data_IF_944753289389
#
_entry.id   IF_944753289389
#
_cell.length_a   1.000
_cell.length_b   1.000
_cell.length_c   1.000
_cell.angle_alpha   90.00
_cell.angle_beta   90.00
_cell.angle_gamma   90.00
#
_symmetry.space_group_name_H-M   'P 1'
#
loop_
_entity.id
_entity.type
_entity.pdbx_description
1 polymer ?
#
# COMPACT_ATOMS: atom_id res chain seq x y z
N UNK A 1 -18.13 3.97 -2.18
CA UNK A 1 -17.53 3.23 -0.40
C UNK A 1 -16.13 4.29 -0.44
N UNK A 2 -16.24 4.42 1.22
CA UNK A 2 -15.11 4.87 1.53
C UNK A 2 -13.46 4.07 1.12
N UNK A 3 -12.77 4.84 0.18
CA UNK A 3 -11.55 3.80 -0.60
C UNK A 3 -10.44 3.53 0.67
N UNK A 4 -9.39 3.47 0.17
CA UNK A 4 -8.11 2.68 1.00
C UNK A 4 -8.05 3.20 2.28
N UNK A 5 -9.05 4.56 2.70
CA UNK A 5 -8.43 5.66 3.72
C UNK A 5 -9.82 5.31 4.71
N UNK A 6 -10.82 5.09 4.57
CA UNK A 6 -11.47 4.48 5.55
C UNK A 6 -12.45 5.80 5.81
N UNK A 7 -12.69 6.33 7.25
CA UNK A 7 -12.93 7.46 7.23
C UNK A 7 -11.88 8.32 7.46
N UNK A 8 -10.88 8.22 7.30
CA UNK A 8 -10.17 9.61 7.18
C UNK A 8 -10.30 10.48 5.24
N UNK A 9 -10.80 9.71 4.56
CA UNK A 9 -11.67 10.69 3.04
C UNK A 9 -12.33 11.22 3.56
N UNK A 10 -13.02 11.28 4.68
CA UNK A 10 -14.18 12.56 4.66
C UNK A 10 -13.40 13.68 5.62
N UNK A 11 -11.68 13.81 5.85
CA UNK A 11 -11.67 14.74 6.97
C UNK A 11 -10.70 15.60 6.25
N UNK A 12 -11.06 17.04 5.89
CA UNK A 12 -10.63 17.66 4.45
C UNK A 12 -9.21 18.54 4.47
N UNK A 13 -8.66 18.22 5.97
CA UNK A 13 -7.20 19.28 6.32
C UNK A 13 -6.26 17.70 6.10
N UNK A 14 -6.34 16.71 5.36
CA UNK A 14 -4.91 15.72 5.40
C UNK A 14 -4.57 16.44 4.36
N UNK A 15 -3.33 15.95 4.83
CA UNK A 15 -2.14 16.64 3.72
C UNK A 15 -2.13 15.60 2.64
N UNK A 16 -2.30 13.99 2.79
CA UNK A 16 -2.26 13.38 1.93
C UNK A 16 -3.74 12.20 1.57
N UNK A 17 -4.05 12.24 0.52
CA UNK A 17 -5.28 11.32 0.60
C UNK A 17 -4.74 9.66 -0.32
N UNK A 18 -4.99 8.73 -0.28
CA UNK A 18 -4.73 7.44 -0.85
C UNK A 18 -5.76 6.90 -1.38
N UNK A 19 -5.85 6.39 -2.38
CA UNK A 19 -6.94 5.54 -3.13
C UNK A 19 -6.13 4.40 -4.28
N UNK A 20 -6.12 3.32 -4.06
CA UNK A 20 -5.78 1.99 -4.80
C UNK A 20 -7.42 2.02 -5.56
N UNK A 21 -6.79 1.74 -6.82
CA UNK A 21 -7.37 1.54 -7.97
C UNK A 21 -7.41 0.08 -8.22
N UNK A 22 -6.16 -0.04 -8.27
CA UNK A 22 -5.95 -1.83 -8.56
C UNK A 22 -4.88 -1.88 -7.76
N UNK A 23 -4.77 -3.03 -7.15
CA UNK A 23 -3.56 -3.97 -6.32
C UNK A 23 -2.62 -4.46 -7.67
N UNK A 24 -3.45 -5.36 -8.72
CA UNK A 24 -3.14 -6.08 -9.87
C UNK A 24 -3.60 -5.89 -11.33
N UNK A 25 -2.80 -5.70 -12.13
CA UNK A 25 -3.84 -5.51 -13.81
C UNK A 25 -2.47 -6.25 -14.35
N UNK A 26 -2.80 -6.88 -15.42
CA UNK A 26 -2.02 -6.86 -16.40
C UNK A 26 -1.50 -5.98 -17.33
N UNK A 27 -0.65 -5.75 -17.92
CA UNK A 27 -0.29 -4.60 -18.87
C UNK A 27 -0.09 -4.94 -20.46
N UNK A 28 -0.41 -4.57 -21.16
CA UNK A 28 -0.10 -5.00 -22.66
C UNK A 28 0.00 -3.36 -23.37
N UNK A 29 1.05 -3.39 -24.13
CA UNK A 29 1.26 -2.12 -25.06
C UNK A 29 2.23 -1.97 -25.90
N UNK A 30 2.90 -0.54 -25.79
CA UNK A 30 4.36 -0.90 -26.50
C UNK A 30 5.01 0.58 -25.87
N UNK A 31 6.25 0.37 -26.04
CA UNK A 31 6.94 1.80 -25.86
C UNK A 31 7.48 2.11 -27.32
N UNK A 32 8.11 3.27 -27.45
CA UNK A 32 8.55 3.88 -28.21
C UNK A 32 9.80 4.32 -27.44
N UNK A 33 11.05 4.06 -27.75
CA UNK A 33 12.32 4.53 -27.85
C UNK A 33 12.93 5.52 -29.03
N UNK A 34 13.01 6.46 -29.21
CA UNK A 34 13.64 7.17 -30.48
C UNK A 34 12.68 7.15 -31.61
N UNK A 35 13.20 7.65 -32.33
CA UNK A 35 12.10 7.44 -33.47
C UNK A 35 11.54 6.27 -33.94
N UNK A 36 12.76 4.99 -33.74
CA UNK A 36 13.27 3.78 -35.07
C UNK A 36 12.47 2.62 -34.00
N UNK A 37 12.42 2.97 -32.85
CA UNK A 37 12.86 1.43 -32.03
C UNK A 37 11.30 1.29 -31.09
N UNK A 38 10.09 0.01 -31.68
CA UNK A 38 8.84 0.09 -30.87
C UNK A 38 8.86 -0.90 -30.46
N UNK A 39 9.08 -1.12 -28.69
CA UNK A 39 9.02 -2.18 -28.20
C UNK A 39 7.82 -2.89 -27.51
N UNK A 40 7.57 -3.98 -28.08
CA UNK A 40 5.87 -4.49 -27.66
C UNK A 40 6.19 -4.69 -25.74
N UNK A 41 5.24 -4.52 -24.68
CA UNK A 41 5.68 -4.28 -23.94
C UNK A 41 4.40 -5.00 -23.12
N UNK A 42 4.56 -6.32 -22.05
CA UNK A 42 3.61 -6.55 -21.36
C UNK A 42 4.30 -6.92 -19.84
N UNK A 43 3.52 -6.70 -18.85
CA UNK A 43 4.00 -6.40 -17.77
C UNK A 43 2.45 -6.64 -16.62
N UNK A 44 2.63 -6.77 -15.71
CA UNK A 44 2.19 -6.27 -13.87
C UNK A 44 1.78 -5.09 -13.54
N UNK A 45 0.68 -4.11 -13.40
CA UNK A 45 0.99 -2.89 -13.19
C UNK A 45 0.03 -3.04 -11.17
N UNK A 46 0.42 -1.67 -10.81
CA UNK A 46 -0.07 -1.43 -9.73
C UNK A 46 -1.06 -0.09 -10.20
N UNK A 47 -1.89 0.25 -9.50
CA UNK A 47 -2.76 2.05 -9.76
C UNK A 47 -3.22 2.19 -8.22
N UNK A 48 -2.24 3.49 -8.61
CA UNK A 48 -3.15 4.31 -6.98
C UNK A 48 -3.16 5.82 -7.48
N UNK A 49 -4.39 6.39 -6.75
CA UNK A 49 -4.58 7.93 -6.89
C UNK A 49 -3.96 8.30 -5.78
N UNK A 50 -3.20 9.50 -5.73
CA UNK A 50 -2.60 10.60 -4.42
C UNK A 50 -3.13 11.88 -5.06
N UNK A 51 -3.71 12.19 -3.57
CA UNK A 51 -4.44 14.02 -3.73
C UNK A 51 -4.21 14.55 -2.67
N UNK A 52 -4.11 15.69 -2.44
CA UNK A 52 -4.20 16.78 -1.07
C UNK A 52 -3.40 17.85 -1.06
N UNK A 53 -2.43 18.49 -0.06
CA UNK A 53 -1.87 19.25 0.04
C UNK A 53 -0.34 19.38 0.10
N UNK A 54 0.12 18.23 0.50
CA UNK A 54 1.31 17.34 0.38
C UNK A 54 1.33 16.04 1.24
N UNK A 55 2.55 15.33 0.54
CA UNK A 55 2.89 14.44 1.65
C UNK A 55 3.07 14.35 2.74
N UNK A 56 3.03 13.32 3.71
CA UNK A 56 3.08 13.68 5.42
C UNK A 56 4.74 13.34 5.54
N UNK A 57 5.15 14.15 6.78
CA UNK A 57 6.60 14.25 7.16
C UNK A 57 7.13 13.48 7.32
N UNK A 58 6.95 12.41 7.51
CA UNK A 58 7.43 10.99 7.96
C UNK A 58 6.85 9.66 7.17
N UNK A 59 7.10 8.91 6.48
CA UNK A 59 6.16 8.10 5.52
C UNK A 59 7.23 7.17 4.76
N UNK A 60 6.48 5.60 4.81
CA UNK A 60 6.95 4.63 4.48
C UNK A 60 5.78 4.35 3.49
N UNK A 61 5.93 4.17 2.04
CA UNK A 61 5.04 3.11 1.17
C UNK A 61 5.63 1.99 0.67
N UNK A 62 5.02 1.01 -0.10
CA UNK A 62 5.37 0.04 -0.67
C UNK A 62 3.86 -0.68 -1.38
N UNK A 63 4.19 -1.46 -2.52
CA UNK A 63 3.51 -2.19 -2.88
C UNK A 63 4.49 -3.70 -3.38
N UNK A 64 3.66 -4.94 -3.56
CA UNK A 64 4.58 -6.08 -4.15
C UNK A 64 2.95 -6.96 -4.50
N UNK A 65 3.33 -7.51 -5.61
CA UNK A 65 1.87 -8.33 -6.72
C UNK A 65 2.87 -9.10 -7.54
N UNK A 66 3.84 -9.31 -7.29
CA UNK A 66 4.80 -10.33 -8.26
C UNK A 66 5.50 -11.15 -6.99
N UNK A 67 5.31 -12.84 -7.17
CA UNK A 67 5.61 -13.83 -6.21
C UNK A 67 6.62 -14.67 -6.66
N UNK A 68 7.44 -15.04 -6.59
CA UNK A 68 8.40 -16.21 -6.80
C UNK A 68 8.28 -17.52 -6.77
N UNK A 69 7.82 -17.31 -5.63
CA UNK A 69 7.15 -18.79 -5.01
C UNK A 69 5.52 -19.59 -5.40
N UNK A 70 4.77 -18.32 -5.86
CA UNK A 70 3.46 -17.96 -5.47
C UNK A 70 3.05 -19.81 -6.56
N UNK A 71 2.02 -20.78 -6.26
CA UNK A 71 1.89 -20.87 -7.17
C UNK A 71 0.65 -20.50 -8.08
N UNK A 72 0.70 -20.74 -9.64
CA UNK A 72 -0.03 -19.84 -10.71
C UNK A 72 -1.85 -19.79 -10.79
N UNK A 73 -2.32 -20.97 -9.74
CA UNK A 73 -3.41 -20.84 -9.80
C UNK A 73 -3.97 -19.67 -8.63
N UNK A 74 -2.95 -19.13 -7.93
CA UNK A 74 -3.08 -18.21 -6.99
C UNK A 74 -2.61 -16.62 -7.56
N UNK A 75 -3.05 -16.09 -6.66
CA UNK A 75 -2.58 -14.38 -6.63
C UNK A 75 -2.58 -13.90 -5.22
N UNK A 76 -1.44 -13.45 -5.36
CA UNK A 76 -1.47 -12.48 -3.80
C UNK A 76 -0.93 -10.81 -4.20
N UNK A 77 -1.47 -10.01 -3.80
CA UNK A 77 -0.88 -8.63 -3.64
C UNK A 77 -0.71 -7.78 -2.09
N UNK A 78 0.32 -6.87 -2.28
CA UNK A 78 0.15 -6.13 -0.84
C UNK A 78 0.72 -4.66 -1.09
N UNK A 79 -0.64 -4.26 -0.19
CA UNK A 79 -0.03 -2.96 -0.37
C UNK A 79 0.32 -2.35 0.82
N UNK A 80 1.10 -1.36 1.45
CA UNK A 80 1.19 -0.81 2.64
C UNK A 80 1.72 1.06 2.67
N UNK A 81 0.85 1.49 3.75
CA UNK A 81 1.65 2.96 3.40
C UNK A 81 1.83 3.33 5.59
N UNK A 82 2.49 3.81 5.77
CA UNK A 82 3.21 4.12 7.26
C UNK A 82 3.19 5.78 6.92
N UNK A 83 2.84 6.56 7.75
CA UNK A 83 2.90 7.94 8.10
C UNK A 83 2.50 8.32 9.52
N UNK A 84 3.01 9.49 9.72
CA UNK A 84 3.16 10.24 10.59
C UNK A 84 1.93 11.70 10.52
N UNK A 85 0.82 11.10 10.98
CA UNK A 85 -0.22 12.50 10.38
C UNK A 85 -0.63 13.36 11.17
N UNK A 86 -0.67 14.52 10.74
CA UNK A 86 -0.44 15.61 11.12
C UNK A 86 -2.07 15.24 12.19
N UNK A 87 -2.67 16.11 13.31
CA UNK A 87 -3.62 16.62 13.84
C UNK A 87 -4.28 17.85 14.64
N UNK A 88 -5.00 17.68 15.42
CA UNK A 88 -5.27 19.22 15.76
C UNK A 88 -4.39 19.52 16.45
N UNK A 89 -4.42 20.77 17.19
CA UNK A 89 -3.21 21.53 17.61
C UNK A 89 -1.39 20.76 18.08
N UNK A 90 -1.26 21.01 16.93
CA UNK A 90 -0.08 20.61 15.82
C UNK A 90 0.52 18.93 16.70
N UNK A 91 -0.59 17.92 16.83
CA UNK A 91 -0.23 16.80 17.21
C UNK A 91 0.12 16.04 16.30
N UNK A 92 0.54 15.21 16.19
CA UNK A 92 0.86 13.97 15.00
C UNK A 92 0.58 12.55 15.92
N UNK A 93 0.08 11.74 14.43
CA UNK A 93 0.01 10.31 15.16
C UNK A 93 0.53 9.60 14.57
N UNK A 94 0.80 8.29 14.29
CA UNK A 94 1.18 7.15 13.60
C UNK A 94 -0.18 6.53 12.93
N UNK A 95 -0.22 6.50 11.83
CA UNK A 95 -1.18 6.04 10.54
C UNK A 95 -0.26 5.19 10.08
N UNK A 96 -0.88 4.18 10.04
CA UNK A 96 -1.22 2.78 8.87
C UNK A 96 -1.98 2.54 7.77
N UNK A 97 -2.28 2.22 6.75
CA UNK A 97 -2.79 1.24 5.86
C UNK A 97 -2.23 0.26 5.54
N UNK A 98 -2.85 -0.92 5.36
CA UNK A 98 -2.23 -1.82 4.92
C UNK A 98 -3.21 -2.88 4.24
N UNK A 99 -3.54 -3.24 2.94
CA UNK A 99 -4.09 -4.24 1.93
C UNK A 99 -3.47 -5.38 1.72
N UNK A 100 -3.93 -6.52 2.06
CA UNK A 100 -3.37 -7.59 1.56
C UNK A 100 -4.34 -8.62 0.44
N UNK A 101 -4.74 -8.52 -0.49
CA UNK A 101 -4.97 -9.56 -1.52
C UNK A 101 -4.58 -11.06 -1.13
N UNK A 102 -4.87 -11.64 -1.84
CA UNK A 102 -4.79 -13.17 -1.48
C UNK A 102 -6.04 -14.12 -1.86
N UNK A 103 -5.69 -14.42 -2.79
CA UNK A 103 -6.53 -15.64 -3.91
C UNK A 103 -8.28 -14.52 -4.00
N UNK A 104 -8.15 -13.54 -4.44
CA UNK A 104 -9.50 -12.57 -4.70
C UNK A 104 -10.14 -12.15 -3.18
N UNK A 105 -9.40 -12.59 -1.76
CA UNK A 105 -9.99 -11.99 -0.66
C UNK A 105 -8.84 -10.96 -0.53
N UNK A 106 -9.73 -9.92 0.61
CA UNK A 106 -9.20 -8.65 0.71
C UNK A 106 -9.03 -8.84 2.58
N UNK A 107 -7.36 -8.58 2.98
CA UNK A 107 -7.56 -8.52 4.28
C UNK A 107 -6.69 -7.23 4.75
N UNK A 108 -7.69 -6.53 5.16
CA UNK A 108 -7.38 -4.79 5.95
C UNK A 108 -6.60 -4.51 6.68
N UNK A 109 -5.62 -4.04 7.27
CA UNK A 109 -5.38 -3.28 8.52
C UNK A 109 -4.78 -2.24 8.33
N UNK A 110 -5.77 -1.43 9.28
CA UNK A 110 -6.02 -0.27 9.07
C UNK A 110 -6.14 0.43 10.71
N UNK A 111 -5.33 1.68 10.56
CA UNK A 111 -4.85 2.69 12.19
C UNK A 111 -6.54 2.65 12.37
N UNK A 112 -7.58 3.03 11.31
CA UNK A 112 -9.24 3.13 11.67
C UNK A 112 -10.00 1.94 12.07
N UNK A 113 -9.31 0.91 11.47
CA UNK A 113 -10.00 -0.34 11.95
C UNK A 113 -9.18 -1.09 13.72
N UNK A 114 -8.60 -0.27 14.48
CA UNK A 114 -8.22 -0.59 15.58
C UNK A 114 -6.97 -1.97 15.59
N UNK A 115 -6.57 -2.32 14.51
CA UNK A 115 -5.54 -2.84 14.01
C UNK A 115 -4.03 -2.52 14.69
N UNK A 116 -3.23 -3.78 14.86
CA UNK A 116 -1.82 -2.80 15.84
C UNK A 116 -0.95 -3.64 14.88
N UNK A 117 0.40 -2.48 14.95
CA UNK A 117 1.79 -2.27 14.34
C UNK A 117 2.49 -3.00 15.59
N UNK A 118 3.20 -3.85 15.08
CA UNK A 118 4.68 -4.33 16.37
C UNK A 118 5.82 -4.27 15.48
N UNK A 119 7.09 -3.89 15.71
CA UNK A 119 7.94 -4.94 15.36
C UNK A 119 8.58 -3.80 13.76
N UNK A 120 8.07 -3.02 13.59
CA UNK A 120 8.00 -2.41 12.65
C UNK A 120 9.75 -1.67 12.34
N UNK A 121 10.81 -2.25 11.25
CA UNK A 121 12.00 -2.03 11.29
C UNK A 121 12.59 -1.77 9.92
N UNK A 122 13.38 -0.70 9.53
CA UNK A 122 13.74 -0.46 8.14
C UNK A 122 15.30 -0.59 8.82
N UNK A 123 16.19 -1.70 7.94
CA UNK A 123 17.50 -1.54 7.81
C UNK A 123 18.13 -1.43 6.20
N UNK A 124 18.17 -0.13 6.30
CA UNK A 124 18.81 0.95 5.40
C UNK A 124 20.06 0.48 4.59
N UNK A 125 20.65 -0.60 4.98
CA UNK A 125 22.12 -1.54 4.36
C UNK A 125 21.40 -2.02 3.37
N UNK A 126 20.35 -3.09 3.99
CA UNK A 126 20.00 -3.98 3.06
C UNK A 126 18.65 -3.85 2.00
N UNK A 127 18.33 -2.45 2.67
CA UNK A 127 16.87 -1.75 2.16
C UNK A 127 15.81 -3.00 2.26
N UNK A 128 15.69 -3.37 3.52
CA UNK A 128 14.72 -4.48 4.41
C UNK A 128 13.63 -3.61 5.49
N UNK A 129 12.28 -4.03 4.93
CA UNK A 129 11.55 -3.45 5.50
C UNK A 129 10.79 -4.87 6.20
N UNK A 130 10.58 -4.80 7.67
CA UNK A 130 9.59 -5.76 8.37
C UNK A 130 9.24 -5.20 9.62
N UNK A 131 7.33 -6.01 9.39
CA UNK A 131 6.64 -5.26 10.72
C UNK A 131 5.60 -6.55 11.14
N UNK A 132 5.18 -6.76 11.96
CA UNK A 132 3.68 -7.36 11.90
C UNK A 132 2.89 -6.61 12.68
N UNK A 133 1.77 -7.04 11.70
CA UNK A 133 0.50 -6.38 12.14
C UNK A 133 -0.48 -7.61 12.80
N UNK A 134 -1.41 -7.48 13.66
CA UNK A 134 -2.78 -7.53 14.36
C UNK A 134 -3.85 -7.17 14.03
N UNK A 135 -4.76 -7.92 13.48
CA UNK A 135 -5.98 -7.33 13.62
C UNK A 135 -6.93 -7.61 15.21
N UNK A 136 -7.61 -6.50 15.82
CA UNK A 136 -8.49 -7.54 16.56
C UNK A 136 -9.92 -8.06 16.54
N UNK A 137 -10.31 -8.14 15.13
CA UNK A 137 -10.97 -9.11 14.18
C UNK A 137 -11.11 -10.72 14.61
N UNK A 138 -9.37 -11.05 14.14
CA UNK A 138 -8.86 -12.41 13.49
C UNK A 138 -7.15 -12.19 13.64
N UNK A 139 -7.22 -13.72 14.03
CA UNK A 139 -5.18 -14.19 14.51
C UNK A 139 -4.95 -14.67 13.54
N UNK A 140 -4.38 -13.75 12.38
CA UNK A 140 -3.05 -14.21 11.71
C UNK A 140 -2.37 -13.12 11.65
N UNK A 141 -0.99 -13.65 11.74
CA UNK A 141 0.10 -12.79 11.84
C UNK A 141 0.88 -13.21 10.58
N UNK A 142 1.08 -11.78 9.78
CA UNK A 142 1.77 -11.77 8.25
C UNK A 142 3.15 -11.45 8.68
N UNK A 143 3.74 -12.24 8.28
CA UNK A 143 5.39 -11.91 8.03
C UNK A 143 5.66 -11.75 6.39
N UNK A 144 5.84 -10.48 6.42
CA UNK A 144 6.00 -9.95 4.90
C UNK A 144 7.95 -9.37 5.23
#
# INVERSE_FOLDING_TARGET
APATMGPFTWIPTMQCYHHVLSMKYDIQGSIQIDQNEKLSVTGIGYLEKDWGYSFPSLWIWGQANQWKNLPSTSSASLFFSFASIPWHFNIKFPGFLIVFEYNHQFYRFNSYLQSIINDLSVNNQTNQLSFTVYDVLFQHKLHV
#
